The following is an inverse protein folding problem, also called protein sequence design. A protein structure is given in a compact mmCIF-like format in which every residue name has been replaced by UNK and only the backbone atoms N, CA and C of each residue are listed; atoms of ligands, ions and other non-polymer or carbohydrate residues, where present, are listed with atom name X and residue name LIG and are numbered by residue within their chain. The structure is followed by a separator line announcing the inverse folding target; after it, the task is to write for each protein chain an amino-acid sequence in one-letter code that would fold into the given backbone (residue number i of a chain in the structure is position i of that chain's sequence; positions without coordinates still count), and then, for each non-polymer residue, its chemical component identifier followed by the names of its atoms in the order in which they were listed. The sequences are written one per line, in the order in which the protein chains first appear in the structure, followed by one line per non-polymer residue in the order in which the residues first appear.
data_IF_405092115227
#
_entry.id   IF_405092115227
#
_cell.length_a   1.000
_cell.length_b   1.000
_cell.length_c   1.000
_cell.angle_alpha   90.00
_cell.angle_beta   90.00
_cell.angle_gamma   90.00
#
_symmetry.space_group_name_H-M   'P 1'
#
loop_
_entity.id
_entity.type
_entity.pdbx_description
1 polymer ?
#
# COMPACT_ATOMS: atom_id res chain seq x y z
N UNK A 1 -1.24 -43.54 -46.19
CA UNK A 1 -0.78 -43.93 -44.71
C UNK A 1 -2.42 -44.88 -44.23
N UNK A 2 -1.70 -45.91 -43.47
CA UNK A 2 -3.08 -46.94 -42.93
C UNK A 2 -3.52 -46.37 -42.24
N UNK A 3 -4.67 -46.14 -41.82
CA UNK A 3 -5.41 -45.84 -40.21
C UNK A 3 -5.37 -45.95 -39.16
N UNK A 4 -5.01 -47.61 -38.97
CA UNK A 4 -4.24 -48.05 -38.08
C UNK A 4 -2.89 -47.86 -37.34
N UNK A 5 -2.16 -47.20 -38.29
CA UNK A 5 -0.73 -46.49 -38.30
C UNK A 5 -1.07 -45.16 -37.73
N UNK A 6 -1.79 -43.97 -38.01
CA UNK A 6 -2.22 -42.96 -37.70
C UNK A 6 -2.91 -43.10 -36.04
N UNK A 7 -3.65 -43.72 -35.81
CA UNK A 7 -4.49 -44.09 -34.83
C UNK A 7 -3.27 -44.38 -33.66
N UNK A 8 -2.37 -45.56 -34.20
CA UNK A 8 -1.42 -45.86 -32.86
C UNK A 8 -0.28 -44.94 -33.00
N UNK A 9 -0.02 -44.28 -33.78
CA UNK A 9 0.76 -42.88 -33.58
C UNK A 9 -0.16 -41.67 -32.88
N UNK A 10 -1.34 -41.67 -32.48
CA UNK A 10 -1.83 -40.61 -31.73
C UNK A 10 -1.74 -41.15 -30.09
N UNK A 11 -2.06 -42.62 -30.02
CA UNK A 11 -1.90 -43.01 -28.89
C UNK A 11 -0.92 -42.92 -28.53
N UNK A 12 0.35 -43.54 -28.93
CA UNK A 12 1.78 -42.93 -28.58
C UNK A 12 1.82 -42.14 -27.99
N UNK A 13 1.76 -40.89 -29.34
CA UNK A 13 1.49 -39.44 -28.59
C UNK A 13 1.70 -39.11 -27.29
N UNK A 14 -0.05 -39.11 -27.23
CA UNK A 14 -1.51 -39.47 -26.24
C UNK A 14 -0.48 -39.63 -24.70
N UNK A 15 0.21 -41.06 -25.32
CA UNK A 15 0.71 -41.46 -23.99
C UNK A 15 1.82 -41.01 -23.34
N UNK A 16 2.52 -40.08 -24.31
CA UNK A 16 4.07 -39.63 -24.21
C UNK A 16 3.82 -38.01 -23.40
N UNK A 17 2.67 -37.18 -24.18
CA UNK A 17 1.91 -36.09 -23.37
C UNK A 17 1.65 -36.59 -22.06
N UNK A 18 1.06 -37.62 -22.20
CA UNK A 18 0.31 -37.71 -20.96
C UNK A 18 1.46 -37.95 -19.31
N UNK A 19 2.52 -38.68 -19.77
CA UNK A 19 3.77 -38.66 -19.06
C UNK A 19 4.30 -37.82 -18.20
N UNK A 20 4.74 -36.76 -19.87
CA UNK A 20 5.37 -35.73 -20.03
C UNK A 20 4.73 -34.84 -18.79
N UNK A 21 3.46 -34.31 -18.80
CA UNK A 21 2.53 -33.55 -18.23
C UNK A 21 2.79 -34.04 -16.53
N UNK A 22 2.43 -35.14 -16.34
CA UNK A 22 2.13 -36.16 -15.00
C UNK A 22 4.10 -35.67 -14.08
N UNK A 23 4.83 -36.01 -15.35
CA UNK A 23 6.24 -35.41 -14.52
C UNK A 23 6.67 -34.39 -13.97
N UNK A 24 5.61 -33.61 -14.84
CA UNK A 24 6.33 -32.01 -14.99
C UNK A 24 5.23 -31.63 -13.76
N UNK A 25 3.67 -31.78 -13.22
CA UNK A 25 3.35 -31.81 -12.50
C UNK A 25 3.95 -32.02 -10.56
N UNK A 26 4.45 -33.26 -10.96
CA UNK A 26 5.13 -33.86 -10.09
C UNK A 26 6.70 -32.99 -9.32
N UNK A 27 7.13 -32.39 -10.76
CA UNK A 27 8.06 -31.35 -9.96
C UNK A 27 7.74 -30.12 -9.57
N UNK A 28 6.78 -29.40 -10.31
CA UNK A 28 5.76 -28.52 -9.84
C UNK A 28 5.52 -28.56 -8.15
N UNK A 29 4.76 -29.97 -8.00
CA UNK A 29 4.42 -29.85 -6.46
C UNK A 29 5.30 -30.05 -5.79
N UNK A 30 6.60 -30.70 -6.20
CA UNK A 30 7.80 -30.37 -5.19
C UNK A 30 8.38 -29.47 -4.71
N UNK A 31 8.50 -28.25 -5.72
CA UNK A 31 9.03 -26.90 -6.24
C UNK A 31 7.83 -26.24 -4.93
N UNK A 32 6.44 -25.87 -5.23
CA UNK A 32 5.66 -25.66 -4.22
C UNK A 32 5.65 -26.31 -3.25
N UNK A 33 5.74 -27.09 -2.60
CA UNK A 33 5.85 -27.92 -0.91
C UNK A 33 7.04 -27.46 -1.02
N UNK A 34 8.39 -27.50 -1.28
CA UNK A 34 9.48 -26.89 -0.73
C UNK A 34 9.66 -25.73 -0.49
N UNK A 35 8.77 -24.75 -1.37
CA UNK A 35 8.94 -23.30 -1.49
C UNK A 35 7.72 -22.70 -0.23
N UNK A 36 6.77 -23.80 0.09
CA UNK A 36 5.73 -23.38 1.31
C UNK A 36 6.47 -23.79 2.48
N UNK A 37 7.85 -25.17 2.43
CA UNK A 37 8.42 -25.61 3.80
C UNK A 37 9.00 -24.39 3.84
N UNK A 38 9.97 -24.25 2.93
CA UNK A 38 10.95 -22.81 3.31
C UNK A 38 10.33 -21.19 3.68
N UNK A 39 8.90 -21.01 3.22
CA UNK A 39 8.26 -19.92 3.67
C UNK A 39 8.13 -20.41 5.21
N UNK A 40 7.67 -21.62 5.68
CA UNK A 40 7.35 -21.89 6.91
C UNK A 40 8.55 -21.54 7.55
N UNK A 41 9.70 -22.17 7.26
CA UNK A 41 11.06 -22.10 7.78
C UNK A 41 11.67 -20.87 8.30
N UNK A 42 11.75 -19.62 7.61
CA UNK A 42 11.95 -18.72 7.45
C UNK A 42 11.52 -18.00 8.70
N UNK A 43 9.34 -18.57 8.64
CA UNK A 43 8.89 -17.76 10.28
C UNK A 43 8.94 -18.86 11.23
N UNK A 44 9.03 -20.25 11.17
CA UNK A 44 8.77 -21.07 12.20
C UNK A 44 7.94 -22.04 11.46
N UNK A 45 8.26 -23.16 11.85
CA UNK A 45 7.60 -24.25 11.37
C UNK A 45 6.22 -24.67 12.78
N UNK A 46 6.31 -23.82 13.72
CA UNK A 46 5.18 -23.63 14.65
C UNK A 46 4.03 -22.90 14.37
N UNK A 47 4.76 -21.88 12.97
CA UNK A 47 3.85 -20.88 12.71
C UNK A 47 2.91 -21.19 11.74
N UNK A 48 3.29 -21.84 10.74
CA UNK A 48 1.88 -22.30 10.04
C UNK A 48 1.15 -22.99 10.31
N UNK A 49 1.75 -24.07 11.63
CA UNK A 49 0.74 -24.70 12.43
C UNK A 49 -0.47 -23.37 13.74
N UNK A 50 0.52 -21.95 13.66
CA UNK A 50 -0.37 -21.40 14.46
C UNK A 50 -1.21 -20.92 13.72
N UNK A 51 -1.15 -20.66 12.41
CA UNK A 51 -2.11 -19.86 11.68
C UNK A 51 -2.77 -21.00 11.02
N UNK A 52 -2.81 -22.22 10.77
CA UNK A 52 -4.01 -23.12 10.56
C UNK A 52 -4.78 -23.56 11.64
N UNK A 53 -3.93 -23.16 12.25
CA UNK A 53 -5.02 -23.34 13.94
C UNK A 53 -6.09 -22.42 14.70
N UNK A 54 -5.11 -21.09 13.96
CA UNK A 54 -6.04 -19.31 14.62
C UNK A 54 -7.11 -20.00 13.27
N UNK A 55 -6.87 -20.17 12.28
CA UNK A 55 -7.90 -20.15 11.12
C UNK A 55 -8.88 -21.01 11.62
N UNK A 56 -8.82 -22.35 12.04
CA UNK A 56 -9.83 -22.95 12.32
C UNK A 56 -10.57 -22.74 13.78
N UNK A 57 -9.86 -21.38 14.60
CA UNK A 57 -10.28 -21.15 15.82
C UNK A 57 -11.11 -19.77 15.49
N UNK A 58 -10.87 -19.04 14.39
CA UNK A 58 -11.43 -18.00 14.03
C UNK A 58 -10.61 -16.98 15.37
N UNK A 59 -9.23 -17.05 15.04
CA UNK A 59 -8.79 -16.06 16.60
C UNK A 59 -8.52 -15.22 16.16
N UNK A 60 -9.00 -14.18 17.29
CA UNK A 60 -8.97 -12.87 16.88
C UNK A 60 -7.22 -12.30 17.76
N UNK A 61 -6.77 -11.67 17.03
CA UNK A 61 -5.34 -11.18 17.81
C UNK A 61 -5.91 -10.06 18.46
N UNK A 62 -5.22 -9.78 19.27
CA UNK A 62 -5.42 -8.58 20.84
C UNK A 62 -4.84 -7.15 19.85
N UNK A 63 -4.17 -7.10 19.10
CA UNK A 63 -3.64 -5.93 18.65
C UNK A 63 -3.89 -6.13 17.13
N UNK A 64 -4.60 -4.64 16.82
CA UNK A 64 -4.75 -4.77 15.28
C UNK A 64 -3.84 -5.10 14.26
N UNK A 65 -2.49 -4.31 14.75
CA UNK A 65 -1.42 -4.52 13.76
C UNK A 65 -0.78 -6.46 13.43
N UNK A 66 -1.07 -6.97 14.37
CA UNK A 66 -0.73 -8.33 14.61
C UNK A 66 -1.92 -8.94 14.22
N UNK A 67 -3.22 -8.35 13.68
CA UNK A 67 -4.32 -9.34 13.00
C UNK A 67 -3.87 -8.79 12.21
N UNK A 68 -3.69 -7.44 11.13
CA UNK A 68 -3.32 -7.32 9.80
C UNK A 68 -2.35 -8.19 9.35
N UNK A 69 -1.29 -8.09 10.10
CA UNK A 69 -0.10 -9.26 9.73
C UNK A 69 -0.61 -10.46 9.54
N UNK A 70 -1.55 -11.30 10.72
CA UNK A 70 -1.80 -12.76 10.75
C UNK A 70 -3.06 -12.80 9.22
N UNK A 71 -3.58 -11.67 8.76
CA UNK A 71 -4.82 -11.58 8.02
C UNK A 71 -4.15 -11.44 6.54
N UNK A 72 -2.91 -10.95 6.38
CA UNK A 72 -1.97 -10.89 5.32
C UNK A 72 -1.35 -12.46 5.12
N UNK A 73 -1.12 -12.81 6.20
CA UNK A 73 -0.08 -14.16 5.70
C UNK A 73 -1.34 -15.36 5.24
N UNK A 74 -2.55 -15.53 6.15
CA UNK A 74 -2.87 -16.51 5.81
C UNK A 74 -3.25 -15.64 3.92
N UNK A 75 -3.65 -14.81 3.86
CA UNK A 75 -4.27 -14.90 2.09
C UNK A 75 -3.35 -15.07 1.56
N UNK A 76 -2.05 -14.75 1.82
CA UNK A 76 -0.41 -15.49 0.92
C UNK A 76 -0.97 -16.82 0.95
N UNK A 77 -1.21 -17.56 2.13
CA UNK A 77 -1.70 -19.28 1.93
C UNK A 77 -2.69 -19.63 1.15
N UNK A 78 -3.41 -18.50 1.40
CA UNK A 78 -4.78 -19.28 0.45
C UNK A 78 -4.31 -19.24 -1.08
N UNK A 79 -3.35 -18.55 -1.50
CA UNK A 79 -3.03 -18.55 -3.14
C UNK A 79 -1.92 -19.58 -3.21
N UNK A 80 -1.41 -20.11 -1.98
CA UNK A 80 -0.92 -21.15 -2.37
C UNK A 80 -1.52 -22.16 -2.73
N UNK A 81 -2.68 -22.47 -1.50
CA UNK A 81 -3.71 -23.30 -1.76
C UNK A 81 -4.93 -23.87 -2.32
N UNK A 82 -4.72 -22.67 -3.60
CA UNK A 82 -4.90 -22.27 -4.71
C UNK A 82 -4.74 -22.91 -6.07
N UNK A 83 -3.32 -22.08 -6.15
CA UNK A 83 -2.42 -22.86 -6.51
C UNK A 83 -2.44 -24.31 -6.41
N UNK A 84 -1.95 -25.21 -5.74
CA UNK A 84 -2.02 -26.32 -5.35
C UNK A 84 -2.98 -27.17 -5.87
N UNK A 85 -3.91 -26.57 -5.81
CA UNK A 85 -5.55 -26.84 -5.72
C UNK A 85 -5.40 -27.47 -7.70
N UNK A 86 -5.38 -26.30 -8.12
CA UNK A 86 -5.00 -25.83 -9.44
C UNK A 86 -4.34 -27.25 -10.09
N UNK A 87 -3.48 -26.97 -9.42
CA UNK A 87 -2.31 -27.83 -10.15
C UNK A 87 -3.01 -29.37 -10.24
N UNK A 88 -3.00 -30.06 -8.94
CA UNK A 88 -4.21 -30.93 -9.01
C UNK A 88 -5.01 -31.23 -10.20
N UNK A 89 -5.93 -30.44 -10.27
CA UNK A 89 -6.60 -30.25 -11.50
C UNK A 89 -6.09 -29.91 -12.92
N UNK A 90 -4.62 -30.06 -12.87
CA UNK A 90 -4.09 -29.91 -14.34
C UNK A 90 -3.97 -28.35 -14.84
N UNK A 91 -4.31 -27.31 -14.33
CA UNK A 91 -4.67 -26.10 -14.89
C UNK A 91 -3.94 -25.01 -14.62
N UNK A 92 -3.18 -25.40 -15.43
CA UNK A 92 -1.55 -24.34 -15.76
C UNK A 92 -2.00 -22.65 -16.04
N UNK A 93 -3.21 -22.84 -16.39
CA UNK A 93 -3.28 -20.62 -16.29
C UNK A 93 -4.04 -20.08 -15.21
N UNK A 94 -4.34 -21.27 -14.01
CA UNK A 94 -5.11 -20.75 -13.05
C UNK A 94 -4.14 -21.21 -11.99
N UNK A 95 -3.02 -21.95 -11.92
CA UNK A 95 -1.72 -21.85 -11.33
C UNK A 95 -0.90 -20.75 -11.52
N UNK A 96 -0.74 -20.40 -12.52
CA UNK A 96 0.25 -19.22 -12.79
C UNK A 96 -0.80 -17.79 -12.11
N UNK A 97 -1.49 -17.88 -12.64
CA UNK A 97 -2.75 -16.78 -12.03
C UNK A 97 -2.57 -16.33 -10.67
N UNK A 98 -2.81 -17.46 -9.52
CA UNK A 98 -2.74 -17.61 -8.41
C UNK A 98 -1.30 -17.13 -7.60
N UNK A 99 -0.45 -17.91 -8.22
CA UNK A 99 1.33 -17.25 -7.99
C UNK A 99 1.37 -15.71 -8.80
N UNK A 100 0.72 -15.17 -9.68
CA UNK A 100 1.21 -13.62 -9.92
C UNK A 100 0.35 -12.96 -8.65
N UNK A 101 -1.06 -13.21 -8.51
CA UNK A 101 -1.35 -12.70 -7.60
C UNK A 101 -0.89 -12.92 -6.17
N UNK A 102 -0.92 -13.72 -5.55
CA UNK A 102 0.51 -14.25 -4.74
C UNK A 102 1.42 -13.20 -4.46
N UNK A 103 2.60 -13.17 -5.69
CA UNK A 103 3.64 -12.47 -5.52
C UNK A 103 2.76 -10.90 -5.55
N UNK A 104 1.98 -9.84 -6.26
CA UNK A 104 1.43 -8.82 -5.80
C UNK A 104 1.23 -8.48 -4.52
N UNK A 105 0.46 -9.77 -3.66
CA UNK A 105 0.14 -9.72 -2.10
C UNK A 105 1.74 -9.50 -1.44
N UNK A 106 2.40 -10.21 -1.71
CA UNK A 106 4.32 -9.63 -1.17
C UNK A 106 4.19 -9.06 -1.35
N UNK A 107 4.58 -8.46 -2.85
CA UNK A 107 5.34 -7.17 -2.83
C UNK A 107 4.34 -5.90 -2.07
N UNK A 108 3.01 -5.56 -1.95
CA UNK A 108 2.36 -4.60 -1.73
C UNK A 108 2.82 -4.26 -0.14
N UNK A 109 3.51 -5.07 0.41
CA UNK A 109 4.02 -5.11 1.79
C UNK A 109 5.61 -4.37 1.60
N UNK A 110 6.09 -4.58 0.62
CA UNK A 110 7.64 -3.63 0.06
C UNK A 110 6.88 -2.76 -0.54
N UNK A 111 5.98 -1.73 0.30
CA UNK A 111 6.20 -0.01 -0.15
C UNK A 111 7.12 0.65 0.72
N UNK A 112 8.24 0.84 -0.40
CA UNK A 112 9.63 1.64 -0.21
C UNK A 112 9.31 2.54 1.11
N UNK A 113 10.17 3.40 1.83
CA UNK A 113 10.18 4.08 2.41
C UNK A 113 9.20 5.45 2.42
N UNK A 114 8.41 5.14 3.57
CA UNK A 114 7.28 6.09 3.31
C UNK A 114 7.51 7.63 3.28
N UNK A 115 7.08 8.72 2.80
CA UNK A 115 7.31 9.67 2.95
C UNK A 115 9.29 10.19 3.46
N UNK A 116 9.23 11.37 2.41
CA UNK A 116 10.47 11.84 2.56
C UNK A 116 10.57 13.23 3.91
N UNK A 117 11.00 13.25 4.49
CA UNK A 117 10.86 14.80 5.68
C UNK A 117 11.18 16.12 4.52
N UNK A 118 12.18 15.69 4.00
CA UNK A 118 12.40 16.45 3.11
C UNK A 118 11.17 17.17 2.04
N UNK A 119 9.89 16.34 1.37
CA UNK A 119 8.95 16.54 0.78
C UNK A 119 8.47 17.83 1.29
N UNK A 120 7.77 17.79 2.73
CA UNK A 120 6.90 18.53 3.69
C UNK A 120 7.84 19.45 4.50
N UNK A 121 9.17 20.26 4.06
CA UNK A 121 10.25 21.09 4.45
C UNK A 121 9.46 22.51 4.81
N UNK A 122 8.55 23.03 4.06
CA UNK A 122 7.96 24.01 4.25
C UNK A 122 6.91 24.28 5.25
N UNK A 123 6.56 22.43 5.98
CA UNK A 123 5.66 22.90 6.98
C UNK A 123 6.91 22.85 8.32
N UNK A 124 8.24 21.76 8.39
CA UNK A 124 9.15 22.38 9.42
C UNK A 124 9.37 23.63 9.44
N UNK A 125 9.16 24.76 8.29
CA UNK A 125 10.38 25.65 8.49
C UNK A 125 8.74 26.41 9.14
N UNK A 126 7.93 26.91 8.10
CA UNK A 126 6.43 28.04 8.62
C UNK A 126 5.74 27.52 9.39
N UNK A 127 5.73 26.24 9.60
CA UNK A 127 4.31 25.74 10.94
C UNK A 127 5.32 25.49 12.09
N UNK A 128 6.04 24.31 11.81
CA UNK A 128 6.68 24.22 13.35
C UNK A 128 8.00 25.16 13.59
N UNK A 129 8.16 25.80 13.24
CA UNK A 129 9.38 26.89 13.16
C UNK A 129 10.72 26.15 13.93
N UNK A 130 10.99 24.84 13.20
CA UNK A 130 12.01 24.07 13.46
C UNK A 130 13.39 24.76 13.10
N UNK A 131 14.58 24.26 13.92
CA UNK A 131 15.78 25.24 14.11
C UNK A 131 16.39 24.81 12.63
N UNK A 132 17.47 25.73 12.20
CA UNK A 132 18.40 26.17 11.14
C UNK A 132 19.02 24.31 11.47
N UNK A 133 19.12 23.71 12.12
CA UNK A 133 20.02 22.34 12.16
C UNK A 133 19.03 21.38 11.57
N UNK A 134 17.65 21.12 12.33
CA UNK A 134 16.48 20.57 11.98
C UNK A 134 16.61 20.20 10.16
N UNK A 135 16.32 22.15 10.11
CA UNK A 135 16.02 21.96 8.42
C UNK A 135 17.32 21.74 7.52
N UNK A 136 18.47 21.99 7.81
CA UNK A 136 19.69 21.64 7.16
C UNK A 136 19.53 19.52 6.98
N UNK A 137 19.32 19.82 8.52
CA UNK A 137 19.66 18.30 8.19
C UNK A 137 18.57 17.21 7.48
N UNK A 138 17.20 17.78 7.38
CA UNK A 138 16.22 17.61 6.69
C UNK A 138 16.63 18.01 5.06
N UNK A 139 17.01 19.17 4.48
CA UNK A 139 17.54 19.31 3.40
C UNK A 139 19.03 18.38 2.95
N UNK A 140 19.37 18.36 3.63
CA UNK A 140 21.30 18.14 3.25
C UNK A 140 21.52 16.53 3.69
N UNK A 141 20.89 15.85 4.27
CA UNK A 141 20.76 14.72 5.39
C UNK A 141 21.67 15.38 6.77
N UNK A 142 22.25 14.47 7.44
CA UNK A 142 22.56 14.41 8.48
C UNK A 142 24.15 14.46 8.40
N UNK A 143 24.93 15.85 8.84
CA UNK A 143 26.42 15.81 8.67
C UNK A 143 27.35 14.87 9.52
N UNK A 144 27.86 14.13 9.58
CA UNK A 144 28.35 13.15 10.63
C UNK A 144 29.74 14.11 11.28
N UNK A 145 29.62 14.78 12.69
CA UNK A 145 30.62 15.49 12.83
C UNK A 145 32.00 14.76 13.54
N UNK A 146 32.56 14.83 12.46
CA UNK A 146 34.13 14.43 12.75
C UNK A 146 35.00 15.53 13.67
N UNK A 147 35.74 14.71 14.30
CA UNK A 147 36.47 15.27 15.20
C UNK A 147 38.01 15.84 14.74
N UNK A 148 38.07 15.00 13.68
CA UNK A 148 39.08 14.57 12.70
C UNK A 148 38.48 13.35 11.36
N UNK A 149 38.89 14.32 10.55
CA UNK A 149 38.70 13.60 8.54
C UNK A 149 39.13 11.93 8.83
N UNK A 150 38.12 11.16 8.60
CA UNK A 150 38.71 9.15 8.92
C UNK A 150 40.02 9.78 7.63
N UNK A 151 40.74 8.71 7.32
CA UNK A 151 41.73 8.34 6.38
C UNK A 151 40.57 7.26 5.48
N UNK A 152 41.03 7.56 4.27
CA UNK A 152 40.44 6.36 3.34
C UNK A 152 40.26 4.74 3.43
N UNK A 153 39.19 3.86 3.31
CA UNK A 153 39.68 3.07 4.11
C UNK A 153 38.50 1.79 2.83
N UNK A 154 38.94 0.68 2.45
CA UNK A 154 38.99 -0.64 1.53
C UNK A 154 38.79 -2.08 2.46
N UNK A 155 38.36 -1.45 3.31
CA UNK A 155 38.60 -3.17 4.46
C UNK A 155 37.19 -4.36 3.76
N UNK A 156 37.80 -5.79 3.52
CA UNK A 156 37.07 -6.64 3.17
C UNK A 156 35.76 -7.15 4.29
N UNK A 157 35.34 -7.53 3.61
CA UNK A 157 33.81 -7.93 4.24
C UNK A 157 33.97 -9.05 5.64
N UNK A 158 33.25 -9.05 6.89
CA UNK A 158 34.21 -10.12 7.82
C UNK A 158 33.38 -11.08 7.35
N UNK A 159 34.07 -11.72 8.33
CA UNK A 159 33.99 -13.54 8.05
C UNK A 159 32.53 -14.13 8.06
N UNK A 160 31.57 -13.45 8.94
CA UNK A 160 29.99 -13.56 9.30
C UNK A 160 29.66 -13.37 7.85
N UNK A 161 29.71 -12.39 7.14
CA UNK A 161 28.83 -11.88 6.17
C UNK A 161 29.41 -12.69 4.52
N UNK A 162 30.54 -13.26 4.48
CA UNK A 162 31.00 -14.45 3.76
C UNK A 162 30.08 -15.65 4.18
N UNK A 163 30.24 -15.92 5.20
CA UNK A 163 29.29 -17.07 6.04
C UNK A 163 27.80 -17.35 5.27
N UNK A 164 27.31 -16.02 5.50
CA UNK A 164 25.71 -16.19 4.96
C UNK A 164 25.47 -15.20 3.95
N UNK A 165 26.36 -15.14 2.91
CA UNK A 165 26.30 -14.76 1.70
C UNK A 165 24.76 -14.30 0.95
N UNK A 166 23.99 -15.37 0.97
CA UNK A 166 22.82 -15.60 0.13
C UNK A 166 21.62 -14.47 1.04
N UNK A 167 22.15 -14.52 2.18
CA UNK A 167 21.24 -13.38 3.46
C UNK A 167 21.88 -12.08 2.72
N UNK A 168 23.12 -12.04 2.64
CA UNK A 168 23.47 -10.74 2.46
C UNK A 168 23.16 -10.23 0.99
N UNK A 169 23.05 -10.97 0.18
CA UNK A 169 22.57 -10.99 -1.45
C UNK A 169 21.30 -10.20 -1.45
N UNK A 170 20.31 -10.72 -0.96
CA UNK A 170 19.05 -10.92 -0.47
C UNK A 170 18.94 -9.39 -0.09
N UNK A 171 19.08 -9.00 1.35
CA UNK A 171 19.22 -7.74 2.20
C UNK A 171 19.80 -6.79 1.24
N UNK A 172 20.77 -6.75 -0.10
CA UNK A 172 21.15 -5.48 -0.26
C UNK A 172 19.92 -5.12 -1.34
N UNK A 173 19.76 -6.63 -2.45
CA UNK A 173 18.61 -6.17 -3.29
C UNK A 173 17.57 -5.65 -2.50
N UNK A 174 17.05 -5.67 -1.60
CA UNK A 174 15.72 -5.36 -0.77
C UNK A 174 16.04 -3.70 -0.42
N UNK A 175 17.29 -3.32 0.12
CA UNK A 175 17.32 -2.08 0.32
C UNK A 175 18.04 -1.64 -0.74
N UNK A 176 18.06 -1.83 -2.20
CA UNK A 176 18.02 -1.68 -3.27
C UNK A 176 16.76 -1.11 -3.73
N UNK A 177 15.92 -2.27 -3.85
CA UNK A 177 14.25 -2.03 -4.63
C UNK A 177 13.97 -0.60 -3.58
N UNK A 178 14.16 -0.48 -2.20
CA UNK A 178 13.65 0.06 -1.22
C UNK A 178 13.79 2.00 -1.44
N UNK A 179 15.28 1.95 -2.16
CA UNK A 179 15.70 3.04 -2.41
C UNK A 179 16.48 3.46 -1.50
N UNK A 180 16.62 2.51 -0.43
CA UNK A 180 17.86 2.67 0.74
C UNK A 180 19.32 3.28 0.97
N UNK A 181 19.45 2.44 0.01
CA UNK A 181 21.34 2.76 -0.58
C UNK A 181 20.83 2.49 -2.30
N UNK A 182 22.44 3.16 -2.76
CA UNK A 182 22.41 3.50 -4.74
C UNK A 182 23.54 2.41 -4.92
N UNK A 183 23.65 2.04 -5.90
CA UNK A 183 24.78 1.66 -6.64
C UNK A 183 25.89 2.96 -7.16
N UNK A 184 26.79 3.02 -6.79
CA UNK A 184 28.05 3.67 -7.54
C UNK A 184 28.98 3.66 -8.47
N UNK A 185 29.09 3.77 -9.55
CA UNK A 185 30.10 3.09 -10.51
C UNK A 185 31.75 3.45 -9.99
N UNK A 186 32.01 4.74 -8.78
CA UNK A 186 33.38 4.73 -8.62
C UNK A 186 33.23 4.35 -6.99
N UNK A 187 34.29 3.80 -6.45
CA UNK A 187 34.89 3.59 -5.15
C UNK A 187 34.34 4.69 -3.96
N UNK A 188 33.34 4.75 -2.72
CA UNK A 188 33.34 5.93 -1.63
C UNK A 188 34.55 6.07 -0.94
N UNK A 189 34.72 7.18 -0.53
CA UNK A 189 35.88 7.40 -0.11
C UNK A 189 36.17 6.45 1.43
N UNK A 190 35.21 5.76 2.02
CA UNK A 190 35.39 5.11 2.77
C UNK A 190 34.05 3.64 2.36
N UNK A 191 34.62 2.38 2.37
CA UNK A 191 33.94 1.22 2.24
C UNK A 191 33.56 0.74 3.76
N UNK A 192 32.97 0.01 4.50
CA UNK A 192 32.53 0.10 5.57
C UNK A 192 32.28 -1.47 5.61
N UNK A 193 33.14 -2.66 5.87
CA UNK A 193 32.58 -4.22 6.05
C UNK A 193 31.55 -4.28 6.35
N UNK A 194 30.62 -5.50 5.96
CA UNK A 194 29.65 -6.18 5.87
C UNK A 194 29.56 -7.16 6.63
N UNK A 195 29.14 -7.17 7.49
CA UNK A 195 28.87 -8.28 9.01
C UNK A 195 27.37 -8.65 9.04
N UNK A 196 27.52 -10.23 9.62
CA UNK A 196 25.86 -10.85 9.72
C UNK A 196 26.14 -10.94 10.98
N UNK A 197 25.13 -10.90 12.06
CA UNK A 197 24.95 -10.24 13.27
C UNK A 197 23.66 -11.62 13.41
N UNK A 198 24.03 -13.00 14.00
CA UNK A 198 23.42 -13.97 14.72
C UNK A 198 22.56 -13.93 15.86
N UNK A 199 21.11 -13.41 16.33
CA UNK A 199 20.79 -13.93 17.13
C UNK A 199 19.22 -14.55 17.13
N UNK A 200 17.82 -14.10 17.54
CA UNK A 200 16.71 -14.97 17.26
C UNK A 200 16.50 -14.66 15.51
N UNK A 201 16.84 -13.87 14.84
CA UNK A 201 16.74 -13.63 13.68
C UNK A 201 18.43 -13.58 12.93
N UNK A 202 18.73 -13.16 11.51
CA UNK A 202 19.59 -12.57 11.26
C UNK A 202 20.01 -11.15 10.76
N UNK A 203 20.86 -10.33 10.68
CA UNK A 203 20.56 -9.10 10.66
C UNK A 203 21.81 -8.06 10.07
N UNK A 204 22.16 -7.95 8.72
CA UNK A 204 22.97 -7.16 8.18
C UNK A 204 23.27 -6.21 8.67
N UNK A 205 24.72 -5.99 9.08
CA UNK A 205 25.55 -4.98 9.92
C UNK A 205 26.32 -4.27 9.34
N UNK A 206 26.51 -2.90 9.38
CA UNK A 206 27.56 -2.34 8.86
C UNK A 206 28.36 -2.20 9.91
N UNK A 207 30.01 -2.58 9.76
CA UNK A 207 31.01 -2.56 10.41
C UNK A 207 31.57 -0.90 10.46
N UNK A 208 31.31 0.03 11.37
CA UNK A 208 31.42 1.49 11.27
C UNK A 208 32.32 1.57 12.09
N UNK A 209 32.83 0.75 12.30
CA UNK A 209 33.95 1.13 13.94
C UNK A 209 35.49 1.89 13.46
N UNK A 210 35.77 1.57 12.07
CA UNK A 210 36.81 2.66 12.00
C UNK A 210 36.26 4.25 11.89
N UNK A 211 35.34 4.15 11.34
CA UNK A 211 34.69 6.00 10.82
C UNK A 211 34.30 6.25 12.37
N UNK A 212 33.66 5.60 13.31
CA UNK A 212 33.50 6.13 14.25
C UNK A 212 34.43 6.38 15.46
N UNK A 213 35.78 6.09 15.69
CA UNK A 213 37.00 6.86 16.38
C UNK A 213 37.23 8.23 15.61
N UNK A 214 36.56 8.73 14.97
CA UNK A 214 36.82 9.79 14.11
C UNK A 214 35.68 10.93 14.57
N UNK A 215 34.85 10.30 14.94
CA UNK A 215 33.75 11.01 15.36
C UNK A 215 33.61 12.17 17.00
N UNK A 216 33.13 12.96 16.66
CA UNK A 216 33.28 13.50 18.30
C UNK A 216 32.21 12.64 18.80
N UNK A 217 33.02 12.89 20.38
CA UNK A 217 32.17 12.40 21.28
C UNK A 217 30.78 12.84 21.19
N UNK A 218 29.39 11.73 20.82
CA UNK A 218 28.36 12.37 21.80
C UNK A 218 27.90 11.73 22.79
N UNK A 219 27.66 12.91 23.60
CA UNK A 219 26.97 12.05 24.75
C UNK A 219 25.23 12.42 24.68
N UNK A 220 24.75 11.42 24.79
CA UNK A 220 23.32 11.58 24.83
C UNK A 220 22.71 11.41 25.57
N UNK A 221 21.80 12.48 26.35
CA UNK A 221 21.33 12.48 27.54
C UNK A 221 20.09 12.40 27.70
N UNK A 222 19.45 10.94 27.50
CA UNK A 222 18.04 10.31 27.39
C UNK A 222 17.48 10.94 28.40
N UNK A 223 16.33 11.89 28.39
CA UNK A 223 15.50 12.20 28.99
C UNK A 223 14.63 11.70 29.07
N UNK A 224 13.82 10.84 30.32
CA UNK A 224 12.49 10.34 30.20
C UNK A 224 11.28 11.91 30.22
N UNK A 225 10.44 11.63 29.78
CA UNK A 225 9.29 11.70 29.96
C UNK A 225 7.80 11.28 30.35
N UNK A 226 6.72 11.71 31.17
CA UNK A 226 5.78 11.04 31.69
C UNK A 226 4.77 10.67 30.12
N UNK A 227 4.40 9.37 29.96
CA UNK A 227 3.40 8.98 29.10
C UNK A 227 2.48 10.36 28.96
N UNK A 228 1.73 10.84 29.94
CA UNK A 228 0.90 11.68 29.99
C UNK A 228 1.39 13.25 29.29
N UNK A 229 2.52 13.00 29.16
CA UNK A 229 2.96 14.14 28.16
C UNK A 229 3.90 14.40 27.21
N UNK A 230 3.09 12.56 26.51
CA UNK A 230 3.65 12.20 25.28
C UNK A 230 2.48 11.76 24.37
N UNK A 231 1.18 12.44 25.04
CA UNK A 231 -0.30 11.46 24.70
C UNK A 231 -0.44 11.97 23.26
N UNK A 232 0.02 13.02 22.67
CA UNK A 232 -0.14 13.83 21.49
C UNK A 232 0.25 13.43 20.11
N UNK A 233 1.79 12.97 20.88
CA UNK A 233 2.83 12.39 19.71
C UNK A 233 2.41 10.76 19.79
N UNK A 234 2.18 9.84 20.49
CA UNK A 234 1.91 8.74 20.52
C UNK A 234 0.29 8.52 19.75
N UNK A 235 -0.80 9.59 20.37
CA UNK A 235 -2.15 9.36 19.19
C UNK A 235 -1.54 9.83 17.65
N UNK A 236 -1.04 10.73 17.45
CA UNK A 236 -0.23 11.09 15.97
C UNK A 236 0.35 9.96 15.05
N UNK A 237 1.72 9.63 15.95
CA UNK A 237 2.06 8.67 15.32
C UNK A 237 1.66 7.19 15.31
N UNK A 238 0.30 7.09 15.83
CA UNK A 238 -1.22 5.39 15.28
C UNK A 238 -2.19 6.56 14.71
N UNK A 239 -1.75 7.62 14.39
CA UNK A 239 -2.57 8.07 13.28
C UNK A 239 -3.09 7.17 11.61
N UNK A 240 -3.96 7.06 11.54
CA UNK A 240 -4.54 5.65 10.44
C UNK A 240 -5.58 6.72 10.05
N UNK A 241 -5.27 7.41 8.30
CA UNK A 241 -6.78 7.63 8.10
C UNK A 241 -7.00 6.63 6.49
N UNK A 242 -7.49 5.90 6.66
CA UNK A 242 -8.09 4.96 5.95
C UNK A 242 -8.80 5.15 5.01
N UNK A 243 -9.34 6.84 4.69
CA UNK A 243 -9.90 7.03 3.80
C UNK A 243 -8.84 8.36 3.08
N UNK A 244 -7.75 8.02 3.07
CA UNK A 244 -6.83 9.08 2.51
C UNK A 244 -6.25 8.47 1.24
N UNK A 245 -7.23 8.54 0.38
CA UNK A 245 -6.86 8.09 -1.28
C UNK A 245 -7.42 9.46 -2.30
N UNK A 246 -7.25 9.35 -3.30
CA UNK A 246 -8.27 9.93 -3.91
C UNK A 246 -8.55 9.38 -5.85
N UNK A 247 -8.65 9.26 -6.83
CA UNK A 247 -8.55 9.08 -7.97
C UNK A 247 -7.55 9.65 -9.10
N UNK A 248 -7.25 8.42 -10.42
CA UNK A 248 -5.95 8.89 -10.45
C UNK A 248 -6.51 10.37 -11.58
N UNK A 249 -5.35 10.86 -11.67
CA UNK A 249 -6.09 12.18 -12.08
C UNK A 249 -6.25 12.44 -13.75
N UNK A 250 -6.01 11.07 -14.62
CA UNK A 250 -6.54 10.85 -15.77
C UNK A 250 -7.56 10.61 -15.20
N UNK A 251 -8.23 9.62 -14.82
CA UNK A 251 -9.65 8.96 -14.43
C UNK A 251 -10.53 10.56 -14.16
N UNK A 252 -9.85 10.98 -13.38
CA UNK A 252 -10.58 12.45 -13.01
C UNK A 252 -10.83 13.35 -14.14
N UNK A 253 -10.22 13.72 -14.94
CA UNK A 253 -10.03 14.59 -15.97
C UNK A 253 -11.28 13.76 -16.85
N UNK A 254 -11.16 12.55 -17.09
CA UNK A 254 -12.22 12.07 -17.73
C UNK A 254 -13.63 12.40 -17.50
N UNK A 255 -13.94 12.43 -16.21
CA UNK A 255 -15.35 12.31 -15.51
C UNK A 255 -15.36 14.13 -15.73
N UNK A 256 -14.34 15.00 -15.12
CA UNK A 256 -14.30 16.18 -15.78
C UNK A 256 -14.57 16.77 -16.85
N UNK A 257 -14.35 16.37 -17.94
CA UNK A 257 -14.39 16.53 -19.41
C UNK A 257 -16.09 16.12 -19.81
N UNK A 258 -16.41 14.91 -18.67
CA UNK A 258 -18.05 14.41 -19.17
C UNK A 258 -19.29 15.33 -18.79
N UNK A 259 -19.03 15.86 -17.31
CA UNK A 259 -20.15 16.49 -16.70
C UNK A 259 -19.70 17.86 -16.16
N UNK A 260 -18.69 18.54 -16.81
CA UNK A 260 -18.39 19.93 -17.20
C UNK A 260 -17.11 19.94 -15.96
N UNK A 261 -16.74 20.82 -16.33
CA UNK A 261 -15.15 21.30 -14.88
C UNK A 261 -15.85 21.15 -13.54
N UNK A 262 -15.24 20.59 -13.08
CA UNK A 262 -15.75 21.17 -11.24
C UNK A 262 -15.02 21.94 -11.13
N UNK A 263 -15.71 22.74 -9.67
CA UNK A 263 -14.66 24.14 -9.07
C UNK A 263 -14.14 23.84 -8.14
N UNK A 264 -15.27 22.61 -7.30
CA UNK A 264 -14.64 22.55 -5.48
C UNK A 264 -14.81 21.22 -5.16
N UNK A 265 -13.91 20.75 -4.50
CA UNK A 265 -13.25 19.23 -3.77
C UNK A 265 -13.88 19.42 -2.67
N UNK A 266 -14.90 18.48 -2.49
CA UNK A 266 -15.52 18.90 -0.84
C UNK A 266 -15.29 18.41 0.32
N UNK A 267 -14.37 17.26 -0.40
CA UNK A 267 -13.85 16.27 0.84
C UNK A 267 -12.40 15.68 0.18
N UNK A 268 -12.01 16.46 0.89
CA UNK A 268 -9.77 16.24 0.63
C UNK A 268 -9.01 16.47 1.75
N UNK A 269 -7.67 16.34 1.30
CA UNK A 269 -6.82 16.90 2.25
C UNK A 269 -5.93 17.75 1.06
N UNK A 270 -4.77 18.71 1.78
CA UNK A 270 -3.87 19.19 1.14
C UNK A 270 -3.23 18.08 0.01
N UNK A 271 -3.13 16.91 -0.28
CA UNK A 271 -2.25 15.91 -0.61
C UNK A 271 -3.36 14.89 -1.65
N UNK A 272 -4.37 14.94 -1.06
CA UNK A 272 -4.81 14.41 -1.95
C UNK A 272 -5.97 14.95 -2.72
N UNK A 273 -6.47 16.31 -2.59
CA UNK A 273 -7.11 17.12 -3.24
C UNK A 273 -6.73 17.24 -4.90
N UNK A 274 -8.15 17.48 -5.48
CA UNK A 274 -7.66 17.16 -7.30
C UNK A 274 -7.97 18.31 -7.83
N UNK A 275 -8.77 19.32 -6.80
CA UNK A 275 -8.75 21.09 -7.69
C UNK A 275 -8.14 22.06 -6.56
N UNK A 276 -7.62 22.99 -7.05
CA UNK A 276 -7.08 24.02 -6.22
C UNK A 276 -8.08 24.76 -4.83
N UNK A 277 -9.35 24.68 -5.09
CA UNK A 277 -10.53 24.80 -4.03
C UNK A 277 -10.65 23.63 -3.70
N UNK A 278 -10.71 23.48 -2.07
CA UNK A 278 -11.33 22.36 -1.38
C UNK A 278 -11.20 22.33 0.05
N UNK A 279 -12.60 21.81 1.02
CA UNK A 279 -12.83 21.76 2.10
C UNK A 279 -11.97 19.94 2.48
N UNK A 280 -11.44 20.38 4.04
CA UNK A 280 -10.88 19.23 4.71
C UNK A 280 -11.90 19.11 6.03
N UNK A 281 -10.98 18.08 6.90
CA UNK A 281 -12.07 17.58 8.03
C UNK A 281 -11.34 18.83 9.07
N UNK A 282 -10.10 18.48 9.01
CA UNK A 282 -9.52 18.99 9.99
C UNK A 282 -8.21 20.34 8.95
N UNK A 283 -8.52 21.53 9.89
CA UNK A 283 -7.38 22.47 9.03
C UNK A 283 -6.07 21.67 8.57
N UNK A 284 -6.19 22.36 7.08
CA UNK A 284 -4.92 21.85 5.96
C UNK A 284 -4.17 22.91 5.41
N UNK A 285 -3.15 22.90 5.08
CA UNK A 285 -2.33 24.17 4.74
C UNK A 285 -3.45 23.88 2.80
N UNK A 286 -4.04 25.36 2.56
CA UNK A 286 -4.39 25.83 1.20
C UNK A 286 -6.51 25.62 1.24
N UNK A 287 -6.56 24.90 2.36
CA UNK A 287 -8.16 24.74 2.65
C UNK A 287 -9.03 25.71 2.49
N UNK A 288 -9.62 25.86 1.87
CA UNK A 288 -11.07 26.75 1.59
C UNK A 288 -11.60 26.79 3.13
N UNK A 289 -12.27 25.76 3.80
CA UNK A 289 -12.54 25.62 5.06
C UNK A 289 -12.80 24.15 5.77
N UNK A 290 -12.83 24.36 6.97
CA UNK A 290 -13.33 22.82 7.75
C UNK A 290 -14.47 22.68 7.72
N UNK A 291 -15.11 21.09 7.76
CA UNK A 291 -16.25 20.86 8.09
C UNK A 291 -17.16 21.12 7.40
N UNK A 292 -17.39 20.29 5.74
CA UNK A 292 -17.52 20.70 4.77
C UNK A 292 -19.09 20.74 4.80
N UNK A 293 -19.60 20.01 5.50
CA UNK A 293 -21.26 20.13 5.77
C UNK A 293 -21.12 21.13 6.24
N UNK A 294 -20.54 22.17 6.85
CA UNK A 294 -20.84 23.60 7.01
C UNK A 294 -20.93 24.33 6.13
N UNK A 295 -20.07 24.48 5.35
CA UNK A 295 -20.56 24.91 3.94
C UNK A 295 -21.18 25.06 2.89
N UNK A 296 -21.34 26.29 2.01
CA UNK A 296 -22.71 26.36 0.75
C UNK A 296 -21.85 25.36 -0.55
N UNK A 297 -22.85 24.79 -1.20
CA UNK A 297 -22.68 24.32 -2.26
C UNK A 297 -23.12 23.80 -3.32
N UNK A 298 -23.74 25.23 -3.18
CA UNK A 298 -24.81 25.88 -4.28
C UNK A 298 -24.19 26.55 -5.53
N UNK A 299 -23.61 27.23 -5.46
CA UNK A 299 -22.25 27.75 -6.35
C UNK A 299 -21.61 27.12 -7.30
N UNK A 300 -21.27 25.66 -6.86
CA UNK A 300 -20.33 24.96 -7.84
C UNK A 300 -20.39 24.18 -8.09
N UNK A 301 -20.10 23.36 -9.13
CA UNK A 301 -19.96 22.14 -9.56
C UNK A 301 -18.78 21.45 -8.19
N UNK A 302 -19.66 20.54 -7.68
CA UNK A 302 -19.06 19.71 -6.19
C UNK A 302 -18.42 18.57 -6.67
N UNK A 303 -16.97 18.42 -6.73
CA UNK A 303 -16.56 16.89 -6.56
C UNK A 303 -16.90 16.55 -5.13
N UNK A 304 -17.60 15.01 -4.96
CA UNK A 304 -18.09 14.31 -3.23
C UNK A 304 -17.33 12.94 -3.70
N UNK A 305 -15.76 13.02 -3.24
CA UNK A 305 -15.37 11.95 -2.83
C UNK A 305 -15.39 11.48 -1.54
N UNK A 306 -16.53 11.24 -1.24
CA UNK A 306 -16.71 11.11 0.06
C UNK A 306 -16.02 9.80 0.99
N UNK A 307 -15.52 9.53 2.13
CA UNK A 307 -15.80 8.55 2.76
C UNK A 307 -17.13 7.77 2.97
N UNK A 308 -17.15 6.66 3.31
CA UNK A 308 -18.14 5.74 2.73
C UNK A 308 -19.13 5.74 3.98
N UNK A 309 -18.68 6.10 5.12
CA UNK A 309 -19.38 6.92 6.29
C UNK A 309 -19.94 8.21 6.02
N UNK A 310 -19.66 9.11 5.18
CA UNK A 310 -20.70 10.42 4.89
C UNK A 310 -21.15 10.30 3.76
N UNK A 311 -21.67 9.29 2.69
CA UNK A 311 -21.82 9.65 1.85
C UNK A 311 -23.44 9.84 1.46
N UNK A 312 -24.30 9.50 2.52
CA UNK A 312 -25.81 9.70 2.53
C UNK A 312 -25.76 11.35 2.98
N UNK A 313 -24.70 12.00 3.97
CA UNK A 313 -25.13 13.07 4.65
C UNK A 313 -24.52 14.10 4.12
N UNK A 314 -23.28 13.97 2.51
CA UNK A 314 -23.23 14.51 1.98
C UNK A 314 -23.75 14.94 0.60
N UNK A 315 -24.69 13.63 0.34
CA UNK A 315 -25.80 14.04 -0.53
C UNK A 315 -27.24 14.82 -0.15
N UNK A 316 -27.57 14.42 1.53
CA UNK A 316 -28.52 14.99 2.11
C UNK A 316 -27.92 16.52 1.78
N UNK A 317 -26.92 16.86 1.80
CA UNK A 317 -26.75 18.20 2.31
C UNK A 317 -26.57 18.79 0.84
N UNK A 318 -26.07 18.55 -0.59
CA UNK A 318 -26.00 18.69 -1.56
C UNK A 318 -27.50 19.04 -2.07
N UNK A 319 -28.07 17.93 -1.70
CA UNK A 319 -29.91 18.52 -1.91
C UNK A 319 -30.11 19.73 -1.11
N UNK A 320 -29.82 19.71 0.16
CA UNK A 320 -30.29 20.99 1.33
C UNK A 320 -29.59 22.32 0.57
N UNK A 321 -28.53 22.38 0.03
CA UNK A 321 -27.91 23.19 -1.00
C UNK A 321 -28.17 23.94 -2.13
N UNK A 322 -29.01 22.82 -2.37
CA UNK A 322 -29.67 22.79 -3.90
C UNK A 322 -28.76 22.59 -5.02
N UNK A 323 -27.39 21.58 -4.48
CA UNK A 323 -26.12 21.99 -5.43
C UNK A 323 -25.94 21.47 -6.01
N UNK A 324 -25.22 21.20 -7.47
CA UNK A 324 -25.23 20.44 -8.17
C UNK A 324 -23.81 19.68 -7.89
N UNK A 325 -23.30 18.52 -8.20
CA UNK A 325 -21.99 17.82 -8.10
C UNK A 325 -22.02 16.15 -8.62
N UNK A 326 -20.95 15.63 -8.44
CA UNK A 326 -20.24 14.37 -8.96
C UNK A 326 -19.89 13.56 -7.38
N UNK A 327 -20.78 12.62 -7.48
CA UNK A 327 -20.33 11.70 -6.50
C UNK A 327 -19.74 10.70 -6.47
N UNK A 328 -18.66 10.11 -6.09
CA UNK A 328 -17.61 9.15 -6.08
C UNK A 328 -17.86 7.76 -5.74
N UNK A 329 -18.67 7.03 -5.16
CA UNK A 329 -18.79 6.17 -4.86
C UNK A 329 -18.51 4.59 -4.78
N UNK A 330 -18.02 3.71 -4.10
CA UNK A 330 -18.22 2.43 -4.35
C UNK A 330 -18.93 1.21 -4.21
N UNK A 331 -18.70 0.53 -5.48
CA UNK A 331 -20.53 -0.33 -5.42
C UNK A 331 -20.03 -1.96 -4.57
N UNK A 332 -20.80 -1.30 -3.57
CA UNK A 332 -20.52 -2.30 -2.45
C UNK A 332 -22.60 -2.58 -1.87
N UNK A 333 -22.92 -3.68 -2.88
CA UNK A 333 -24.27 -4.10 -2.78
C UNK A 333 -24.78 -4.30 -1.76
N UNK A 334 -23.84 -4.97 -0.16
CA UNK A 334 -24.64 -4.30 0.69
C UNK A 334 -24.31 -3.58 1.56
N UNK A 335 -23.77 -2.11 1.07
CA UNK A 335 -23.43 -1.29 1.71
C UNK A 335 -24.88 -0.23 1.94
N UNK A 336 -24.85 -0.02 3.00
CA UNK A 336 -26.48 1.26 3.97
C UNK A 336 -26.26 2.09 3.04
N UNK A 337 -25.79 2.40 2.45
CA UNK A 337 -26.37 3.82 1.17
C UNK A 337 -26.38 2.97 -0.05
N UNK A 338 -26.55 1.89 -0.68
CA UNK A 338 -27.20 2.00 -1.89
C UNK A 338 -28.23 1.73 -1.81
N UNK A 339 -29.11 1.34 -1.04
CA UNK A 339 -31.10 1.36 -1.10
C UNK A 339 -31.10 3.01 -1.35
N UNK A 340 -30.58 3.88 -1.33
CA UNK A 340 -30.78 4.92 -1.69
C UNK A 340 -30.76 5.81 -2.92
N UNK A 341 -29.73 4.60 -3.58
CA UNK A 341 -28.91 5.36 -4.85
C UNK A 341 -30.32 4.68 -5.86
N UNK A 342 -30.61 3.12 -5.63
CA UNK A 342 -31.29 2.46 -6.37
C UNK A 342 -32.64 2.96 -6.94
N UNK A 343 -33.22 2.66 -7.80
CA UNK A 343 -34.62 2.88 -8.18
C UNK A 343 -35.75 2.57 -7.33
N UNK A 344 -36.87 2.98 -6.51
CA UNK A 344 -37.85 2.96 -5.13
C UNK A 344 -38.07 3.90 -3.89
N UNK A 345 -38.41 4.70 -4.07
CA UNK A 345 -39.03 5.44 -3.28
C UNK A 345 -38.22 6.63 -2.46
N UNK A 346 -36.71 6.25 -2.59
CA UNK A 346 -35.96 7.09 -2.20
C UNK A 346 -35.85 8.65 -2.60
N UNK A 347 -36.06 9.67 -2.20
CA UNK A 347 -35.88 11.02 -2.66
C UNK A 347 -34.11 11.56 -3.22
N UNK A 348 -33.96 10.29 -3.10
CA UNK A 348 -32.12 10.42 -3.56
C UNK A 348 -31.85 10.06 -5.43
N UNK A 349 -32.31 8.81 -5.66
CA UNK A 349 -32.70 8.39 -7.29
C UNK A 349 -33.07 9.13 -7.83
N UNK A 350 -34.29 10.33 -7.83
CA UNK A 350 -34.49 11.37 -8.13
C UNK A 350 -34.17 12.58 -8.43
N UNK A 351 -32.90 12.55 -7.54
CA UNK A 351 -32.06 14.06 -7.69
C UNK A 351 -30.85 12.79 -8.47
N UNK A 352 -30.58 12.18 -8.99
CA UNK A 352 -29.42 11.56 -9.69
C UNK A 352 -29.63 11.64 -10.93
N UNK A 353 -28.97 12.41 -11.92
CA UNK A 353 -29.56 12.91 -13.52
C UNK A 353 -28.52 11.53 -14.45
N UNK A 354 -27.67 11.45 -14.00
CA UNK A 354 -27.05 10.62 -15.00
C UNK A 354 -25.66 9.92 -13.79
N UNK A 355 -26.02 8.37 -14.21
CA UNK A 355 -24.19 6.98 -13.33
C UNK A 355 -24.02 7.13 -14.46
N UNK A 356 -22.43 7.07 -13.90
CA UNK A 356 -21.19 5.83 -14.83
C UNK A 356 -20.56 4.93 -13.98
N UNK A 357 -20.48 3.79 -14.64
CA UNK A 357 -19.38 3.16 -13.91
C UNK A 357 -18.29 2.88 -14.02
N UNK A 358 -17.19 3.07 -12.94
CA UNK A 358 -15.83 2.76 -13.84
C UNK A 358 -15.39 1.25 -13.47
N UNK A 359 -14.72 1.05 -14.53
CA UNK A 359 -13.88 -0.64 -14.95
C UNK A 359 -12.98 -0.33 -13.46
N UNK A 360 -12.38 -1.40 -12.59
CA UNK A 360 -11.39 -1.60 -12.25
C UNK A 360 -10.12 -1.52 -13.18
N UNK A 361 -9.59 -0.64 -12.51
CA UNK A 361 -8.09 -0.51 -13.12
C UNK A 361 -7.10 -0.45 -12.17
N UNK A 362 -5.88 -1.14 -12.46
CA UNK A 362 -4.73 -1.66 -11.30
C UNK A 362 -4.34 0.26 -10.22
N UNK A 363 -4.46 1.03 -11.00
CA UNK A 363 -3.87 2.63 -10.57
C UNK A 363 -5.36 3.37 -10.90
N UNK A 364 -6.21 3.08 -10.63
CA UNK A 364 -7.31 3.79 -10.62
C UNK A 364 -7.66 5.01 -8.91
N UNK A 365 -6.86 3.92 -7.96
CA UNK A 365 -7.26 4.75 -6.77
C UNK A 365 -5.05 5.45 -6.61
N UNK A 366 -5.22 6.46 -5.71
CA UNK A 366 -3.86 6.49 -5.42
C UNK A 366 -3.96 7.09 -4.47
N UNK A 367 -3.02 5.88 -3.21
CA UNK A 367 -2.85 6.13 -1.98
C UNK A 367 -2.22 7.42 -1.51
N UNK A 368 -2.63 8.17 -0.39
CA UNK A 368 -2.09 9.23 0.44
C UNK A 368 -1.14 8.98 0.95
N UNK A 369 -0.43 9.29 1.65
CA UNK A 369 0.72 9.83 2.36
C UNK A 369 0.82 9.37 3.62
N UNK A 370 -0.37 9.09 4.13
CA UNK A 370 -0.42 9.23 5.68
C UNK A 370 -0.81 6.90 5.74
N UNK A 371 -0.67 6.46 6.53
CA UNK A 371 -1.03 4.72 6.23
C UNK A 371 -2.27 4.73 6.00
N UNK A 372 -2.91 4.18 4.53
CA UNK A 372 -4.16 3.92 4.35
C UNK A 372 -3.88 2.35 4.35
N UNK A 373 -5.13 2.04 4.97
CA UNK A 373 -5.10 0.50 4.42
C UNK A 373 -5.45 -0.11 3.16
N UNK A 374 -4.55 -1.31 2.90
CA UNK A 374 -4.81 -1.20 1.46
C UNK A 374 -6.35 -2.03 1.05
N UNK A 375 -7.02 -0.56 0.70
CA UNK A 375 -8.65 -1.45 0.12
C UNK A 375 -8.26 -1.85 -0.82
N UNK A 376 -9.01 -3.45 -0.82
CA UNK A 376 -8.91 -4.01 -1.31
C UNK A 376 -9.63 -4.06 -2.50
N UNK A 377 -8.92 -3.82 -3.90
CA UNK A 377 -9.21 -3.10 -4.95
C UNK A 377 -9.73 -3.66 -5.68
N UNK A 378 -9.97 -5.52 -5.89
CA UNK A 378 -10.01 -6.90 -6.34
C UNK A 378 -11.68 -7.21 -7.69
N UNK A 379 -12.61 -5.94 -7.24
CA UNK A 379 -14.04 -6.17 -7.54
C UNK A 379 -14.49 -4.74 -7.17
N UNK A 380 -13.96 -4.11 -7.36
CA UNK A 380 -14.24 -2.24 -6.57
C UNK A 380 -14.91 -1.75 -7.99
N UNK A 381 -16.17 -1.68 -8.21
CA UNK A 381 -16.77 -0.97 -9.27
C UNK A 381 -16.89 0.66 -8.85
N UNK A 382 -17.20 1.83 -8.91
CA UNK A 382 -17.28 2.79 -8.65
C UNK A 382 -18.61 3.67 -9.82
N UNK A 383 -19.68 3.99 -8.59
CA UNK A 383 -20.92 4.23 -9.33
C UNK A 383 -20.54 5.46 -9.24
N UNK A 384 -20.66 6.66 -10.29
CA UNK A 384 -20.18 7.57 -10.32
C UNK A 384 -21.38 7.84 -10.64
N UNK A 385 -22.46 9.35 -9.72
CA UNK A 385 -23.80 9.75 -9.68
C UNK A 385 -23.69 11.54 -9.70
N UNK A 386 -24.28 11.49 -11.25
CA UNK A 386 -24.24 13.24 -11.28
C UNK A 386 -26.00 13.82 -10.89
N UNK A 387 -25.46 14.62 -10.15
CA UNK A 387 -26.87 15.57 -9.40
C UNK A 387 -27.41 16.46 -10.69
N UNK A 388 -28.37 16.55 -10.98
CA UNK A 388 -28.58 18.01 -11.56
C UNK A 388 -29.58 18.99 -10.64
N UNK A 389 -29.41 20.26 -11.30
CA UNK A 389 -29.86 21.67 -10.59
C UNK A 389 -31.56 20.98 -10.88
N UNK A 390 -31.66 21.05 -9.23
CA UNK A 390 -33.11 20.67 -8.53
C UNK A 390 -34.20 21.85 -9.81
N UNK A 391 -35.06 20.81 -10.55
CA UNK A 391 -35.73 21.24 -11.58
C UNK A 391 -37.23 21.74 -11.20
N UNK A 392 -37.56 22.04 -9.63
CA UNK A 392 -38.67 21.83 -8.85
C UNK A 392 -38.54 23.39 -8.80
N UNK A 393 -37.40 24.13 -9.53
CA UNK A 393 -37.81 25.88 -9.17
C UNK A 393 -37.42 26.55 -10.67
N UNK A 394 -38.31 25.84 -12.01
CA UNK A 394 -38.89 26.38 -12.85
C UNK A 394 -40.48 26.53 -13.26
#
# INVERSE_FOLDING_TARGET
MDKAISEAIQSTVNALVGRLTNSLTEVIEARLGSFAQRFSEENGATVEQAFKKARRENHTCKRKENQQQLDHELEVLDKFDAATSALKNKSYDTVKAALEEGTGIVKSTSSGIKGRLSASIEFWKSTLSAPDFVLDTIRRGYRLPFAEFPPSCFPANNRSAFQHSEFVTQAISELLANGCIIEHSVPPFCANPLSVAKGKKLRLVIDVRHVNSFLVRITLEAQWIPRSQNERADLLSRFVDEDDWRLNPSVFRLLDAKWDPHTFDCLATHYNAQLPRFNTKFASPGCNGVDTLAQDWSAENNLICAPVSLIVDSVRHLMFCFGRGTLIIFEWPSAHFQPFLREGSSRFSSYVAEEFVLLAVEDLLLEGPVRSRSIILDLLFFVVARSSECSLCA
#
